data_IF_046952153322
#
_entry.id   IF_046952153322
#
_cell.length_a   1.000
_cell.length_b   1.000
_cell.length_c   1.000
_cell.angle_alpha   90.00
_cell.angle_beta   90.00
_cell.angle_gamma   90.00
#
_symmetry.space_group_name_H-M   'P 1'
#
loop_
_entity.id
_entity.type
_entity.pdbx_description
1 polymer ?
#
# COMPACT_ATOMS: atom_id res chain seq x y z
N UNK A 1 -27.59 58.38 -14.23
CA UNK A 1 -27.02 57.67 -13.85
C UNK A 1 -27.61 56.74 -12.93
N UNK A 2 -27.29 55.66 -13.43
CA UNK A 2 -28.28 54.34 -12.98
C UNK A 2 -26.81 53.94 -12.21
N UNK A 3 -27.82 53.17 -10.41
CA UNK A 3 -27.67 52.94 -9.38
C UNK A 3 -25.93 51.90 -9.22
N UNK A 4 -25.09 52.94 -8.82
CA UNK A 4 -24.06 51.74 -8.33
C UNK A 4 -24.05 51.26 -7.09
N UNK A 5 -24.79 50.54 -6.46
CA UNK A 5 -25.47 50.08 -5.04
C UNK A 5 -25.49 48.65 -5.77
N UNK A 6 -26.53 48.23 -6.83
CA UNK A 6 -26.80 46.81 -6.94
C UNK A 6 -25.99 46.21 -7.31
N UNK A 7 -24.60 46.67 -8.35
CA UNK A 7 -23.59 45.64 -8.51
C UNK A 7 -22.81 45.47 -7.36
N UNK A 8 -22.86 45.66 -6.16
CA UNK A 8 -21.80 45.10 -5.14
C UNK A 8 -22.76 44.28 -4.24
N UNK A 9 -23.60 44.02 -4.04
CA UNK A 9 -24.81 43.22 -3.36
C UNK A 9 -24.47 41.43 -3.80
N UNK A 10 -24.06 41.12 -5.25
CA UNK A 10 -24.02 39.91 -5.87
C UNK A 10 -22.82 39.32 -6.49
N UNK A 11 -21.42 40.23 -5.69
CA UNK A 11 -20.20 39.91 -5.84
C UNK A 11 -19.79 38.61 -4.81
N UNK A 12 -20.40 39.06 -3.17
CA UNK A 12 -20.05 37.86 -2.24
C UNK A 12 -21.07 36.79 -2.59
N UNK A 13 -22.08 36.80 -3.06
CA UNK A 13 -22.80 35.61 -3.14
C UNK A 13 -22.29 34.62 -4.03
N UNK A 14 -21.88 35.20 -5.38
CA UNK A 14 -21.75 34.67 -6.60
C UNK A 14 -20.27 34.12 -6.49
N UNK A 15 -18.65 34.24 -6.01
CA UNK A 15 -18.22 34.32 -5.26
C UNK A 15 -18.12 33.06 -4.04
N UNK A 16 -19.11 33.06 -2.83
CA UNK A 16 -19.51 31.64 -1.81
C UNK A 16 -19.80 30.86 -3.05
N UNK A 17 -20.64 31.10 -4.04
CA UNK A 17 -20.88 30.12 -4.58
C UNK A 17 -20.05 29.33 -5.62
N UNK A 18 -19.25 30.22 -6.35
CA UNK A 18 -18.17 28.93 -7.28
C UNK A 18 -16.95 28.83 -6.08
N UNK A 19 -16.93 29.47 -4.94
CA UNK A 19 -15.37 28.39 -4.02
C UNK A 19 -16.19 27.08 -3.51
N UNK A 20 -17.64 27.22 -3.35
CA UNK A 20 -18.39 26.03 -2.60
C UNK A 20 -18.24 24.66 -4.46
N UNK A 21 -18.68 25.50 -5.15
CA UNK A 21 -18.81 24.07 -6.35
C UNK A 21 -17.16 23.61 -6.37
N UNK A 22 -16.27 24.49 -6.44
CA UNK A 22 -14.80 23.92 -6.61
C UNK A 22 -14.65 23.29 -5.80
N UNK A 23 -14.77 23.42 -4.25
CA UNK A 23 -14.69 22.59 -3.11
C UNK A 23 -15.37 21.09 -3.35
N UNK A 24 -16.97 21.19 -3.91
CA UNK A 24 -17.27 19.78 -4.36
C UNK A 24 -16.89 19.18 -5.21
N UNK A 25 -16.29 20.00 -6.39
CA UNK A 25 -15.45 18.92 -7.36
C UNK A 25 -14.12 18.60 -6.62
N UNK A 26 -13.70 19.55 -6.38
CA UNK A 26 -12.30 18.30 -5.51
C UNK A 26 -12.83 17.42 -4.63
N UNK A 27 -13.58 17.20 -3.77
CA UNK A 27 -14.12 16.30 -2.98
C UNK A 27 -14.49 15.14 -3.67
N UNK A 28 -15.62 14.96 -5.00
CA UNK A 28 -15.54 14.12 -5.95
C UNK A 28 -14.60 13.34 -6.39
N UNK A 29 -13.49 14.71 -7.19
CA UNK A 29 -12.35 14.44 -7.54
C UNK A 29 -11.35 13.12 -6.61
N UNK A 30 -10.80 13.47 -5.46
CA UNK A 30 -10.90 12.71 -4.17
C UNK A 30 -11.56 11.17 -3.94
N UNK A 31 -12.70 11.07 -3.88
CA UNK A 31 -13.76 9.98 -4.10
C UNK A 31 -12.83 9.28 -4.69
N UNK A 32 -12.93 9.59 -6.37
CA UNK A 32 -12.44 8.84 -7.34
C UNK A 32 -11.05 8.24 -7.20
N UNK A 33 -10.18 9.29 -7.18
CA UNK A 33 -8.79 8.84 -6.83
C UNK A 33 -8.54 7.83 -5.51
N UNK A 34 -9.41 7.93 -4.45
CA UNK A 34 -9.45 6.60 -3.51
C UNK A 34 -9.83 5.72 -4.25
N UNK A 35 -10.97 5.81 -4.83
CA UNK A 35 -11.62 4.14 -5.33
C UNK A 35 -10.02 3.58 -6.48
N UNK A 36 -9.89 4.37 -7.04
CA UNK A 36 -8.31 4.32 -7.64
C UNK A 36 -7.68 3.36 -7.04
N UNK A 37 -6.99 3.81 -5.79
CA UNK A 37 -6.06 3.27 -4.81
C UNK A 37 -6.44 1.84 -4.63
N UNK A 38 -7.84 1.70 -4.28
CA UNK A 38 -8.52 1.01 -3.78
C UNK A 38 -8.67 -0.35 -4.69
N UNK A 39 -8.98 -0.30 -5.81
CA UNK A 39 -8.64 -0.97 -7.08
C UNK A 39 -7.38 -1.44 -7.36
N UNK A 40 -6.32 -0.50 -7.65
CA UNK A 40 -5.05 -0.57 -7.18
C UNK A 40 -4.77 -2.13 -6.39
N UNK A 41 -5.49 -2.25 -5.13
CA UNK A 41 -4.97 -2.88 -4.14
C UNK A 41 -5.69 -3.90 -4.27
N UNK A 42 -7.40 -3.45 -4.18
CA UNK A 42 -7.74 -4.66 -4.83
C UNK A 42 -7.31 -5.77 -5.63
N UNK A 43 -6.77 -5.66 -7.21
CA UNK A 43 -6.02 -5.98 -7.98
C UNK A 43 -4.83 -6.61 -7.00
N UNK A 44 -4.18 -5.97 -6.76
CA UNK A 44 -2.36 -6.32 -6.02
C UNK A 44 -3.06 -7.67 -5.14
N UNK A 45 -3.73 -8.06 -4.00
CA UNK A 45 -4.33 -8.63 -3.32
C UNK A 45 -4.71 -9.78 -3.72
N UNK A 46 -5.74 -9.34 -4.76
CA UNK A 46 -6.51 -10.45 -5.18
C UNK A 46 -5.73 -11.87 -5.36
N UNK A 47 -4.56 -11.77 -6.05
CA UNK A 47 -3.88 -13.06 -6.86
C UNK A 47 -3.11 -14.10 -5.57
N UNK A 48 -2.67 -13.17 -4.75
CA UNK A 48 -2.57 -14.05 -3.48
C UNK A 48 -3.04 -15.31 -3.49
N UNK A 49 -4.47 -15.38 -2.70
CA UNK A 49 -5.12 -16.71 -2.42
C UNK A 49 -5.05 -17.69 -3.84
N UNK A 50 -5.13 -17.32 -4.85
CA UNK A 50 -5.49 -17.63 -6.14
C UNK A 50 -4.06 -18.39 -6.66
N UNK A 51 -3.22 -18.43 -6.04
CA UNK A 51 -1.63 -19.51 -6.41
C UNK A 51 -1.80 -20.69 -6.63
N UNK A 52 -2.95 -21.25 -5.82
CA UNK A 52 -3.06 -22.78 -5.38
C UNK A 52 -3.60 -23.25 -6.84
N UNK A 53 -5.00 -22.43 -7.38
CA UNK A 53 -5.65 -22.77 -8.78
C UNK A 53 -5.22 -22.02 -9.92
N UNK A 54 -3.96 -21.40 -9.45
CA UNK A 54 -3.51 -21.00 -10.75
C UNK A 54 -2.10 -21.91 -10.97
N UNK A 55 -1.33 -22.20 -10.23
CA UNK A 55 -0.75 -23.68 -10.80
C UNK A 55 -1.17 -24.80 -10.94
N UNK A 56 -2.72 -25.20 -10.72
CA UNK A 56 -3.18 -25.80 -11.30
C UNK A 56 -3.41 -25.28 -12.45
N UNK A 57 -4.59 -24.65 -13.17
CA UNK A 57 -4.73 -24.08 -14.25
C UNK A 57 -3.49 -23.60 -15.06
N UNK A 58 -2.41 -23.87 -14.92
CA UNK A 58 -1.05 -23.85 -15.65
C UNK A 58 0.01 -24.93 -15.71
N UNK A 59 -0.89 -25.85 -15.03
CA UNK A 59 0.29 -27.12 -14.87
C UNK A 59 1.39 -26.55 -14.74
N UNK A 60 2.01 -25.88 -13.27
CA UNK A 60 3.37 -25.14 -13.11
C UNK A 60 3.38 -25.64 -11.38
N UNK A 61 4.50 -25.88 -10.84
CA UNK A 61 4.68 -26.01 -9.48
C UNK A 61 4.19 -24.68 -8.70
N UNK A 62 3.50 -24.53 -7.36
CA UNK A 62 3.31 -23.19 -6.92
C UNK A 62 4.16 -21.94 -7.17
N UNK A 63 5.31 -22.69 -6.64
CA UNK A 63 6.98 -21.64 -6.73
C UNK A 63 6.84 -20.92 -8.09
N UNK A 64 6.76 -21.23 -9.16
CA UNK A 64 6.76 -20.68 -10.37
C UNK A 64 6.01 -19.84 -10.41
N UNK A 65 4.34 -20.24 -10.55
CA UNK A 65 3.40 -19.53 -10.73
C UNK A 65 3.67 -18.46 -9.25
N UNK A 66 4.11 -18.31 -8.46
CA UNK A 66 4.15 -17.51 -7.26
C UNK A 66 5.23 -16.19 -7.46
N UNK A 67 5.92 -16.34 -8.20
CA UNK A 67 6.83 -15.53 -8.89
C UNK A 67 5.51 -13.67 -9.92
N UNK A 68 4.12 -14.17 -10.05
CA UNK A 68 4.07 -13.53 -10.37
C UNK A 68 3.17 -11.90 -9.30
N UNK A 69 3.86 -12.19 -7.75
CA UNK A 69 3.41 -11.32 -6.79
C UNK A 69 4.73 -10.40 -6.71
N UNK A 70 5.74 -10.75 -6.91
CA UNK A 70 7.24 -10.03 -6.66
C UNK A 70 7.39 -9.61 -8.00
N UNK A 71 6.92 -10.18 -9.33
CA UNK A 71 7.03 -9.32 -10.38
C UNK A 71 6.24 -8.05 -10.30
N UNK A 72 4.83 -8.15 -9.82
CA UNK A 72 3.84 -6.87 -9.92
C UNK A 72 4.78 -5.90 -8.73
N UNK A 73 5.56 -6.49 -7.33
CA UNK A 73 6.03 -5.66 -6.02
C UNK A 73 6.89 -4.89 -6.79
N UNK A 74 7.96 -5.50 -7.34
CA UNK A 74 9.37 -5.40 -7.27
C UNK A 74 8.75 -3.70 -8.82
N UNK A 75 7.95 -3.96 -9.93
CA UNK A 75 7.53 -3.49 -10.69
C UNK A 75 7.30 -1.77 -9.55
N UNK A 76 6.58 -2.41 -9.09
CA UNK A 76 6.00 -0.77 -8.17
C UNK A 76 6.73 -0.12 -7.71
N UNK A 77 7.18 -0.99 -7.17
CA UNK A 77 8.88 0.02 -6.25
C UNK A 77 9.40 0.59 -7.42
N UNK A 78 9.89 0.02 -8.75
CA UNK A 78 10.95 0.73 -9.11
C UNK A 78 10.17 1.71 -9.63
N UNK A 79 9.27 2.01 -10.44
CA UNK A 79 8.30 2.89 -10.80
C UNK A 79 7.89 3.96 -9.80
N UNK A 80 7.69 3.69 -9.03
CA UNK A 80 6.86 4.42 -7.66
C UNK A 80 8.45 5.98 -7.73
N UNK A 81 9.51 5.69 -7.67
CA UNK A 81 10.52 6.39 -7.81
C UNK A 81 10.78 7.34 -8.62
N UNK A 82 10.05 7.24 -9.46
CA UNK A 82 10.28 7.89 -11.10
C UNK A 82 8.84 9.09 -10.97
N UNK A 83 7.89 8.46 -11.02
CA UNK A 83 6.53 9.14 -11.02
C UNK A 83 6.37 9.93 -10.28
N UNK A 84 7.42 11.18 -9.44
CA UNK A 84 7.18 11.92 -9.11
C UNK A 84 7.82 12.85 -9.88
N UNK A 85 9.10 12.66 -10.07
CA UNK A 85 9.59 13.02 -11.60
C UNK A 85 9.18 13.47 -12.93
N UNK A 86 8.57 12.40 -13.51
CA UNK A 86 7.29 12.56 -14.57
C UNK A 86 6.30 13.61 -14.25
N UNK A 87 5.85 13.28 -13.12
CA UNK A 87 4.97 14.19 -12.84
C UNK A 87 4.74 16.13 -13.08
N UNK A 88 5.94 16.20 -12.72
CA UNK A 88 6.60 17.61 -12.13
C UNK A 88 6.90 17.72 -13.95
N UNK A 89 7.04 17.00 -14.71
CA UNK A 89 7.51 17.32 -16.01
C UNK A 89 6.40 17.17 -16.99
N UNK A 90 5.69 16.00 -16.90
CA UNK A 90 4.47 15.79 -17.77
C UNK A 90 2.77 16.33 -17.25
N UNK A 91 3.33 16.99 -15.99
CA UNK A 91 1.80 17.44 -15.47
C UNK A 91 1.24 16.04 -14.04
N UNK A 92 0.78 16.56 -13.10
CA UNK A 92 0.33 15.32 -12.67
C UNK A 92 -0.82 14.59 -13.02
N UNK A 93 -1.84 15.67 -13.73
CA UNK A 93 -3.07 14.77 -14.36
C UNK A 93 -2.63 14.19 -15.53
N UNK A 94 -1.87 14.38 -16.45
CA UNK A 94 -1.34 13.57 -17.58
C UNK A 94 -0.69 11.71 -17.03
N UNK A 95 -0.14 11.96 -15.83
CA UNK A 95 0.62 10.87 -15.12
C UNK A 95 0.04 10.23 -14.78
N UNK A 96 -1.19 10.31 -14.03
CA UNK A 96 -2.15 9.76 -13.37
C UNK A 96 -2.91 9.01 -14.36
N UNK A 97 -3.33 9.67 -15.35
CA UNK A 97 -3.88 9.13 -16.62
C UNK A 97 -3.58 8.06 -17.22
N UNK A 98 -1.98 8.36 -17.85
CA UNK A 98 -1.21 7.21 -18.38
C UNK A 98 -1.30 6.11 -17.53
N UNK A 99 -0.64 6.00 -16.12
CA UNK A 99 -0.64 5.42 -15.10
C UNK A 99 -2.29 4.41 -14.75
N UNK A 100 -3.01 5.08 -14.85
CA UNK A 100 -3.87 4.67 -14.37
C UNK A 100 -4.63 3.78 -15.85
N UNK A 101 -4.33 3.96 -16.81
CA UNK A 101 -4.56 3.10 -18.49
C UNK A 101 -4.07 2.59 -18.53
N UNK A 102 -2.38 1.88 -18.55
CA UNK A 102 -1.50 1.12 -18.34
C UNK A 102 -2.10 -0.03 -17.18
N UNK A 103 -2.30 -0.12 -16.06
CA UNK A 103 -3.31 -0.56 -15.14
C UNK A 103 -4.52 -1.20 -15.60
N UNK A 104 -5.44 -0.67 -16.07
CA UNK A 104 -6.53 -0.89 -16.69
C UNK A 104 -6.15 -2.36 -17.99
N UNK A 105 -5.73 -2.04 -18.65
CA UNK A 105 -4.94 -2.31 -20.06
C UNK A 105 -4.50 -3.43 -19.75
N UNK A 106 -3.22 -3.61 -18.49
CA UNK A 106 -2.80 -4.67 -18.56
C UNK A 106 -3.15 -5.68 -17.15
N UNK A 107 -4.28 -5.14 -16.48
CA UNK A 107 -5.28 -6.10 -15.90
C UNK A 107 -5.98 -6.74 -16.61
N UNK A 108 -6.35 -6.29 -17.44
CA UNK A 108 -7.37 -6.91 -18.73
C UNK A 108 -6.56 -8.21 -19.52
N UNK A 109 -5.60 -7.95 -19.84
CA UNK A 109 -4.73 -9.03 -20.75
C UNK A 109 -3.77 -10.07 -19.29
N UNK A 110 -3.60 -9.65 -18.10
CA UNK A 110 -3.67 -10.67 -17.37
C UNK A 110 -4.69 -11.19 -17.17
N UNK A 111 -5.94 -10.97 -17.69
CA UNK A 111 -6.86 -12.74 -17.71
C UNK A 111 -6.96 -12.95 -18.69
N UNK A 112 -6.30 -12.53 -20.24
CA UNK A 112 -5.91 -13.21 -21.31
C UNK A 112 -4.55 -14.04 -20.70
N UNK A 113 -4.27 -14.15 -19.84
CA UNK A 113 -3.01 -15.28 -19.68
C UNK A 113 -3.15 -16.58 -20.32
N UNK A 114 -2.11 -17.32 -21.11
CA UNK A 114 -2.62 -18.99 -21.38
C UNK A 114 -1.38 -19.64 -20.81
N UNK A 115 -0.02 -19.05 -20.27
CA UNK A 115 1.22 -19.51 -19.54
C UNK A 115 1.44 -18.78 -18.42
N UNK A 116 2.28 -19.34 -17.24
CA UNK A 116 2.72 -18.83 -16.37
C UNK A 116 3.36 -17.54 -16.47
N UNK A 117 4.66 -17.48 -17.84
CA UNK A 117 5.42 -16.68 -18.16
C UNK A 117 4.63 -15.14 -18.61
N UNK A 118 3.53 -15.55 -19.21
CA UNK A 118 2.52 -14.74 -20.02
C UNK A 118 2.27 -13.76 -18.77
N UNK A 119 1.57 -14.41 -17.83
CA UNK A 119 0.86 -14.26 -16.06
C UNK A 119 1.90 -12.97 -15.91
N UNK A 120 3.21 -13.09 -15.61
CA UNK A 120 4.41 -12.65 -14.78
C UNK A 120 4.55 -11.62 -15.51
N UNK A 121 4.67 -11.27 -17.10
CA UNK A 121 5.02 -9.94 -17.92
C UNK A 121 3.84 -9.52 -17.32
N UNK A 122 2.48 -9.98 -18.09
CA UNK A 122 1.33 -8.77 -17.65
C UNK A 122 1.46 -8.08 -16.10
N UNK A 123 2.09 -9.04 -15.24
CA UNK A 123 1.88 -8.70 -13.81
C UNK A 123 2.93 -7.39 -13.42
N UNK A 124 4.18 -7.90 -14.35
CA UNK A 124 4.92 -6.56 -14.46
C UNK A 124 4.90 -5.59 -14.95
N UNK A 125 4.43 -5.81 -15.64
CA UNK A 125 3.06 -4.56 -16.30
C UNK A 125 2.52 -3.75 -15.43
N UNK A 126 1.30 -4.30 -15.01
CA UNK A 126 0.38 -3.82 -14.35
C UNK A 126 1.00 -3.70 -12.95
N UNK A 127 1.74 -3.85 -12.51
CA UNK A 127 2.66 -3.22 -11.32
C UNK A 127 3.33 -1.47 -11.70
N UNK A 128 4.13 -1.67 -12.84
CA UNK A 128 4.31 -0.17 -13.36
C UNK A 128 3.46 0.48 -13.62
N UNK A 129 1.93 0.45 -14.22
CA UNK A 129 1.07 1.12 -14.26
C UNK A 129 0.36 1.68 -13.02
N UNK A 130 0.09 0.60 -11.89
CA UNK A 130 -0.42 0.95 -10.35
C UNK A 130 0.13 1.86 -9.82
N UNK A 131 1.50 1.95 -9.82
CA UNK A 131 2.14 2.59 -8.94
C UNK A 131 2.19 4.39 -8.74
N UNK A 132 1.85 4.64 -10.19
CA UNK A 132 2.00 6.24 -10.41
C UNK A 132 0.83 6.80 -9.72
N UNK A 133 -0.67 6.39 -9.16
CA UNK A 133 -1.86 6.75 -8.75
C UNK A 133 -1.99 7.01 -7.32
N UNK A 134 -1.17 6.29 -6.52
CA UNK A 134 -1.15 6.44 -4.85
C UNK A 134 -0.08 8.03 -4.57
N UNK A 135 1.32 7.80 -4.99
CA UNK A 135 2.05 8.64 -4.56
C UNK A 135 1.48 10.25 -4.84
N UNK A 136 0.77 10.32 -6.17
CA UNK A 136 0.73 11.13 -6.96
C UNK A 136 -0.63 12.13 -6.29
N UNK A 137 -1.37 10.70 -5.61
CA UNK A 137 -2.90 11.36 -5.23
C UNK A 137 -2.41 12.12 -3.70
N UNK A 138 -1.34 11.67 -3.03
CA UNK A 138 -0.71 12.15 -1.69
C UNK A 138 -0.27 13.33 -2.23
N UNK A 139 0.46 13.83 -2.91
CA UNK A 139 0.45 15.30 -3.87
C UNK A 139 -0.02 16.11 -4.18
N UNK A 140 -1.01 15.45 -4.44
CA UNK A 140 -2.36 16.54 -5.06
C UNK A 140 -2.99 16.54 -3.71
N UNK A 141 -3.04 15.88 -3.03
CA UNK A 141 -3.48 16.40 -1.58
C UNK A 141 -3.06 17.70 -0.84
N UNK A 142 -1.66 17.29 -0.79
CA UNK A 142 -0.82 18.89 -0.66
C UNK A 142 -1.03 19.75 -1.12
N UNK A 143 -1.18 19.82 -2.50
CA UNK A 143 -1.48 21.05 -3.36
C UNK A 143 -2.71 21.80 -3.13
N UNK A 144 -3.85 20.89 -2.89
CA UNK A 144 -5.36 20.81 -3.11
C UNK A 144 -6.27 21.46 -2.15
N UNK A 145 -5.52 20.76 -0.99
CA UNK A 145 -6.05 20.97 0.67
C UNK A 145 -5.30 21.81 1.23
N UNK A 146 -5.81 22.99 2.33
CA UNK A 146 -4.99 23.14 3.32
C UNK A 146 -5.05 22.25 4.45
N UNK A 147 -3.81 22.56 5.17
CA UNK A 147 -2.80 21.93 5.87
C UNK A 147 -4.25 21.04 6.86
N UNK A 148 -5.10 21.68 7.77
CA UNK A 148 -5.65 21.48 8.44
C UNK A 148 -7.05 20.21 7.94
N UNK A 149 -7.09 20.34 6.66
CA UNK A 149 -7.93 19.32 5.88
C UNK A 149 -7.31 17.82 5.09
N UNK A 150 -5.87 17.81 5.29
CA UNK A 150 -4.98 16.92 5.11
C UNK A 150 -5.56 15.62 5.16
N UNK A 151 -5.38 15.31 6.36
CA UNK A 151 -5.74 14.25 7.40
C UNK A 151 -6.55 13.51 7.00
N UNK A 152 -7.55 14.47 6.96
CA UNK A 152 -9.01 13.50 6.93
C UNK A 152 -9.09 12.92 4.94
N UNK A 153 -8.32 13.80 4.19
CA UNK A 153 -8.56 13.21 2.51
C UNK A 153 -7.30 11.89 2.64
N UNK A 154 -6.04 11.92 3.16
CA UNK A 154 -4.77 10.90 3.33
C UNK A 154 -5.71 9.84 4.09
N UNK A 155 -7.00 9.91 5.30
CA UNK A 155 -7.66 8.86 6.02
C UNK A 155 -9.00 8.01 4.95
N UNK A 156 -9.40 8.59 4.15
CA UNK A 156 -9.83 8.17 3.08
C UNK A 156 -9.25 7.63 1.74
N UNK A 157 -8.00 8.02 1.29
CA UNK A 157 -7.50 6.97 0.85
C UNK A 157 -6.53 5.91 1.29
N UNK A 158 -6.32 5.72 2.28
CA UNK A 158 -5.81 4.50 3.52
C UNK A 158 -7.06 3.55 3.61
N UNK A 159 -8.08 4.38 3.92
CA UNK A 159 -9.21 3.40 4.53
C UNK A 159 -9.72 3.02 2.84
N UNK A 160 -9.76 3.20 1.77
CA UNK A 160 -9.87 2.43 0.36
C UNK A 160 -8.85 1.78 -0.47
N UNK A 161 -7.13 1.94 0.31
CA UNK A 161 -6.21 1.09 -0.11
C UNK A 161 -6.72 -0.01 0.98
N UNK A 162 -6.89 -0.01 2.06
CA UNK A 162 -6.84 -1.24 3.58
C UNK A 162 -8.35 -1.76 2.92
N UNK A 163 -9.45 -1.30 2.50
CA UNK A 163 -10.45 -2.00 2.05
C UNK A 163 -10.26 -2.70 0.74
N UNK A 164 -9.63 -2.15 -0.15
CA UNK A 164 -9.58 -2.85 -1.64
C UNK A 164 -8.11 -4.00 -0.79
N UNK A 165 -7.48 -4.05 -0.24
CA UNK A 165 -6.66 -5.22 0.28
C UNK A 165 -7.79 -6.34 1.07
N UNK A 166 -8.37 -6.24 1.57
CA UNK A 166 -9.08 -7.20 2.19
C UNK A 166 -10.46 -7.71 1.63
N UNK A 167 -11.15 -6.30 0.93
CA UNK A 167 -11.85 -7.35 -0.02
C UNK A 167 -11.19 -7.49 -1.72
N UNK A 168 -10.26 -7.51 -2.17
CA UNK A 168 -9.13 -8.41 -2.78
C UNK A 168 -8.75 -9.66 -2.70
N UNK A 169 -8.30 -9.64 -1.52
CA UNK A 169 -7.76 -10.93 -0.86
C UNK A 169 -9.20 -11.99 -0.41
N UNK A 170 -10.15 -11.59 0.36
CA UNK A 170 -10.80 -12.54 0.83
C UNK A 170 -12.09 -12.83 -0.25
N UNK A 171 -11.92 -11.42 -1.00
CA UNK A 171 -13.27 -11.76 -2.63
C UNK A 171 -12.27 -12.86 -3.79
N UNK A 172 -10.94 -12.23 -3.61
CA UNK A 172 -10.59 -13.35 -4.33
C UNK A 172 -10.38 -14.96 -4.37
N UNK A 173 -10.40 -15.18 -2.82
CA UNK A 173 -10.50 -16.41 -2.71
C UNK A 173 -11.96 -16.83 -2.64
N UNK A 174 -12.54 -15.97 -2.23
CA UNK A 174 -14.57 -16.87 -2.16
C UNK A 174 -15.08 -16.55 -3.60
N UNK A 175 -15.02 -15.71 -4.46
CA UNK A 175 -15.52 -15.54 -5.52
C UNK A 175 -15.46 -16.22 -7.12
N UNK A 176 -13.66 -16.64 -6.56
CA UNK A 176 -13.26 -17.59 -7.75
C UNK A 176 -13.80 -18.85 -8.28
N UNK A 177 -13.97 -19.98 -7.08
CA UNK A 177 -15.08 -21.29 -7.58
C UNK A 177 -16.09 -20.47 -8.48
N UNK A 178 -16.85 -19.64 -8.09
CA UNK A 178 -18.03 -19.11 -9.17
C UNK A 178 -17.88 -18.32 -10.40
N UNK A 179 -17.01 -17.44 -10.29
CA UNK A 179 -17.01 -17.06 -11.51
C UNK A 179 -15.67 -17.29 -12.18
N UNK A 180 -14.81 -17.66 -11.41
CA UNK A 180 -13.16 -17.87 -11.78
C UNK A 180 -12.26 -16.72 -11.79
N UNK A 181 -11.22 -16.72 -12.13
CA UNK A 181 -10.35 -15.87 -11.22
C UNK A 181 -10.16 -14.75 -12.94
N UNK A 182 -10.26 -15.17 -14.47
CA UNK A 182 -10.41 -14.24 -15.35
C UNK A 182 -11.50 -13.40 -14.93
N UNK A 183 -12.89 -13.47 -14.82
CA UNK A 183 -13.58 -12.61 -14.71
C UNK A 183 -13.17 -12.05 -13.58
N UNK A 184 -12.58 -12.19 -12.30
CA UNK A 184 -12.33 -11.17 -11.42
C UNK A 184 -11.35 -10.55 -11.74
N UNK A 185 -10.56 -10.27 -12.92
CA UNK A 185 -9.16 -9.65 -13.09
C UNK A 185 -10.17 -8.38 -13.81
N UNK A 186 -11.09 -9.26 -14.83
CA UNK A 186 -11.92 -8.41 -16.03
C UNK A 186 -12.24 -7.29 -15.15
N UNK A 187 -13.43 -7.89 -14.61
CA UNK A 187 -14.61 -7.44 -13.59
C UNK A 187 -14.09 -5.85 -12.79
N UNK A 188 -12.38 -6.00 -12.35
CA UNK A 188 -11.41 -4.77 -11.81
C UNK A 188 -10.95 -4.02 -12.65
N UNK A 189 -10.65 -4.28 -13.72
CA UNK A 189 -10.08 -3.84 -15.07
C UNK A 189 -11.40 -2.71 -15.31
N UNK A 190 -12.52 -3.28 -15.20
CA UNK A 190 -13.70 -2.67 -15.97
C UNK A 190 -14.16 -1.41 -14.97
N UNK A 191 -13.95 -1.72 -13.61
CA UNK A 191 -14.17 -0.69 -13.20
C UNK A 191 -13.32 0.12 -12.73
N UNK A 192 -12.02 -0.43 -12.85
CA UNK A 192 -10.95 0.97 -12.63
C UNK A 192 -11.11 1.97 -14.36
N UNK A 193 -11.44 1.06 -15.24
CA UNK A 193 -11.98 1.81 -16.61
C UNK A 193 -13.04 3.04 -16.51
N UNK A 194 -14.15 2.67 -15.46
CA UNK A 194 -15.30 3.39 -15.21
C UNK A 194 -14.72 4.68 -14.31
N UNK A 195 -13.76 4.17 -13.59
CA UNK A 195 -12.95 5.34 -12.81
C UNK A 195 -12.49 6.09 -13.04
N UNK A 196 -11.81 5.59 -14.77
CA UNK A 196 -10.78 6.84 -15.49
C UNK A 196 -11.16 7.18 -16.32
N UNK A 197 -12.68 6.96 -16.76
CA UNK A 197 -13.28 7.58 -17.55
C UNK A 197 -14.24 8.79 -17.24
N UNK A 198 -14.61 8.56 -15.38
CA UNK A 198 -15.20 9.28 -14.38
C UNK A 198 -14.18 10.63 -14.53
N UNK A 199 -12.43 10.47 -14.13
CA UNK A 199 -11.90 11.33 -13.70
C UNK A 199 -11.36 12.19 -15.00
N UNK A 200 -11.97 11.85 -16.15
CA UNK A 200 -11.54 12.71 -17.45
C UNK A 200 -12.23 14.34 -17.31
N UNK A 201 -13.27 13.80 -16.91
CA UNK A 201 -14.42 14.89 -15.94
C UNK A 201 -13.45 16.37 -15.27
N UNK A 202 -12.70 15.89 -14.97
CA UNK A 202 -12.01 16.72 -13.67
C UNK A 202 -10.46 17.15 -14.28
N UNK A 203 -10.28 17.19 -15.49
CA UNK A 203 -8.74 17.04 -15.99
C UNK A 203 -8.24 18.82 -15.75
N UNK A 204 -9.41 19.64 -15.87
CA UNK A 204 -9.60 20.83 -15.47
C UNK A 204 -8.70 21.34 -14.07
N UNK A 205 -9.09 21.04 -13.37
CA UNK A 205 -9.04 21.03 -11.82
C UNK A 205 -7.06 21.02 -11.53
N UNK A 206 -6.40 20.03 -12.34
CA UNK A 206 -5.26 19.66 -12.72
C UNK A 206 -4.20 20.69 -12.88
N UNK A 207 -4.76 21.60 -13.78
CA UNK A 207 -3.65 22.90 -13.95
C UNK A 207 -3.30 23.49 -13.09
N UNK A 208 -2.60 22.93 -12.37
CA UNK A 208 -1.38 23.16 -11.08
C UNK A 208 0.01 24.04 -12.05
N UNK A 209 -0.04 25.03 -11.54
CA UNK A 209 1.68 25.56 -12.37
C UNK A 209 2.64 24.83 -12.84
N UNK A 210 3.20 24.99 -14.12
CA UNK A 210 4.29 24.05 -14.27
C UNK A 210 5.39 24.03 -13.47
N UNK A 211 6.07 23.97 -13.05
CA UNK A 211 7.33 23.81 -12.14
C UNK A 211 8.75 24.18 -13.18
N UNK A 212 8.82 25.53 -13.10
CA UNK A 212 9.91 25.86 -14.08
C UNK A 212 11.07 25.37 -14.36
N UNK A 213 11.72 24.91 -12.87
CA UNK A 213 13.18 24.14 -12.87
C UNK A 213 12.54 22.71 -12.12
N UNK A 214 12.79 22.09 -12.83
CA UNK A 214 12.94 20.38 -12.62
C UNK A 214 13.96 20.01 -12.00
N UNK A 215 13.62 19.06 -10.92
CA UNK A 215 14.94 19.02 -10.24
C UNK A 215 15.45 17.30 -11.22
N UNK A 216 16.92 17.33 -11.90
CA UNK A 216 17.72 16.76 -12.56
C UNK A 216 17.57 15.23 -11.68
N UNK A 217 17.38 14.24 -12.36
CA UNK A 217 17.66 12.86 -11.58
C UNK A 217 18.68 12.93 -10.61
N UNK A 218 19.78 13.36 -11.20
CA UNK A 218 21.29 13.33 -9.89
C UNK A 218 20.25 14.17 -9.06
N UNK A 219 20.17 14.96 -9.35
CA UNK A 219 19.70 16.04 -7.77
C UNK A 219 18.15 15.04 -6.91
N UNK A 220 17.80 14.18 -7.89
CA UNK A 220 16.24 13.06 -6.97
C UNK A 220 17.25 12.08 -6.26
N UNK A 221 18.13 11.73 -7.07
CA UNK A 221 19.00 10.30 -6.39
C UNK A 221 19.88 11.25 -4.97
N UNK A 222 19.99 12.39 -5.17
CA UNK A 222 21.23 12.95 -4.00
C UNK A 222 20.70 13.18 -3.09
N UNK A 223 19.30 13.46 -3.23
CA UNK A 223 17.80 13.65 -1.79
C UNK A 223 17.99 12.20 -1.55
N UNK A 224 17.69 11.45 -2.24
CA UNK A 224 17.76 9.91 -1.29
C UNK A 224 19.13 9.52 -0.92
N UNK A 225 20.32 10.14 -1.24
CA UNK A 225 21.31 9.58 -0.64
C UNK A 225 21.64 10.44 0.62
N UNK A 226 21.20 11.78 0.79
CA UNK A 226 21.03 12.20 1.86
C UNK A 226 20.38 11.95 2.86
N UNK A 227 18.84 11.38 2.69
CA UNK A 227 17.69 10.85 3.70
C UNK A 227 18.66 9.82 4.31
N UNK A 228 18.93 8.35 3.41
CA UNK A 228 19.96 7.45 4.08
C UNK A 228 21.45 7.51 4.55
N UNK A 229 21.78 9.13 5.02
CA UNK A 229 23.00 9.35 5.47
C UNK A 229 22.99 9.16 7.19
N UNK A 230 22.15 9.66 7.69
CA UNK A 230 21.18 10.05 9.02
C UNK A 230 21.72 8.64 9.87
N UNK A 231 21.94 8.14 10.85
CA UNK A 231 21.68 6.96 11.43
C UNK A 231 20.26 6.22 11.78
N UNK A 232 18.99 7.51 12.04
CA UNK A 232 17.92 7.51 11.68
C UNK A 232 17.17 6.98 10.66
N UNK A 233 17.49 7.54 9.43
CA UNK A 233 17.54 7.43 8.58
C UNK A 233 17.46 5.83 8.21
N UNK A 234 18.67 5.75 8.01
CA UNK A 234 19.55 3.93 7.82
C UNK A 234 18.16 3.25 8.44
N UNK A 235 18.19 3.21 9.75
CA UNK A 235 17.50 2.31 10.54
C UNK A 235 16.35 1.65 9.99
N UNK A 236 15.78 3.25 10.01
CA UNK A 236 14.41 3.07 9.45
C UNK A 236 13.85 2.49 8.44
N UNK A 237 14.54 2.88 7.11
CA UNK A 237 14.59 2.61 6.04
C UNK A 237 15.21 0.89 6.18
N UNK A 238 15.77 0.63 7.20
CA UNK A 238 15.92 -1.14 6.92
C UNK A 238 14.61 -1.60 7.41
N UNK A 239 14.25 -1.03 8.71
CA UNK A 239 12.79 -1.95 9.30
C UNK A 239 11.97 -1.71 8.40
N UNK A 240 11.78 -0.63 7.72
CA UNK A 240 10.59 -0.48 6.19
C UNK A 240 10.40 -1.71 5.25
N UNK A 241 12.00 -2.10 5.02
CA UNK A 241 12.19 -2.74 4.44
C UNK A 241 12.18 -4.07 4.61
N UNK A 242 12.47 -4.70 6.13
CA UNK A 242 12.37 -5.95 6.93
C UNK A 242 11.11 -6.53 6.83
N UNK A 243 10.12 -5.24 7.23
CA UNK A 243 8.52 -5.33 7.82
C UNK A 243 8.14 -5.86 6.66
N UNK A 244 8.51 -5.15 5.04
CA UNK A 244 7.81 -5.58 4.15
C UNK A 244 8.36 -6.77 3.53
N UNK A 245 9.47 -7.50 3.82
CA UNK A 245 9.83 -8.69 3.68
C UNK A 245 9.22 -9.74 4.47
N UNK A 246 8.88 -9.35 5.55
CA UNK A 246 8.50 -10.34 6.39
C UNK A 246 6.74 -10.67 6.66
N UNK A 247 6.16 -9.35 6.13
CA UNK A 247 4.56 -9.71 5.86
C UNK A 247 3.92 -10.00 4.54
N UNK A 248 4.89 -9.34 3.85
CA UNK A 248 4.25 -10.28 2.40
C UNK A 248 5.01 -11.34 1.87
N UNK A 249 5.88 -12.23 2.92
CA UNK A 249 6.78 -13.53 2.48
C UNK A 249 5.22 -14.45 3.38
N UNK A 250 5.11 -14.24 4.13
CA UNK A 250 4.08 -14.84 4.98
C UNK A 250 2.50 -15.02 4.76
N UNK A 251 2.12 -13.65 4.12
CA UNK A 251 1.03 -13.32 3.81
C UNK A 251 0.66 -13.89 2.13
N UNK A 252 1.53 -13.64 1.13
CA UNK A 252 1.35 -14.38 -0.11
C UNK A 252 1.20 -15.71 0.01
N UNK A 253 1.84 -16.27 0.73
CA UNK A 253 1.65 -17.62 0.72
C UNK A 253 0.85 -18.47 1.71
N UNK A 254 -0.34 -17.50 2.44
CA UNK A 254 -1.18 -17.84 3.55
C UNK A 254 -2.39 -19.10 2.93
N UNK A 255 -2.66 -18.48 1.88
CA UNK A 255 -3.44 -19.19 1.45
C UNK A 255 -3.42 -20.54 1.04
N UNK A 256 -1.83 -21.06 1.10
CA UNK A 256 -1.44 -22.03 0.25
C UNK A 256 -1.31 -23.11 1.47
N UNK A 257 -0.72 -22.68 2.23
CA UNK A 257 -0.68 -22.92 4.04
C UNK A 257 -1.79 -23.44 4.64
N UNK A 258 -2.83 -22.81 4.78
CA UNK A 258 -4.13 -22.96 5.03
C UNK A 258 -5.36 -23.75 4.07
N UNK A 259 -4.90 -24.10 3.07
CA UNK A 259 -5.53 -25.02 2.14
C UNK A 259 -4.26 -26.83 2.91
N UNK A 260 -3.26 -26.72 2.29
CA UNK A 260 -2.56 -27.61 2.63
C UNK A 260 -2.27 -28.30 4.23
N UNK A 261 -2.44 -27.28 5.06
CA UNK A 261 -2.44 -27.62 6.39
C UNK A 261 -3.45 -28.08 7.21
N UNK A 262 -4.66 -27.79 6.61
CA UNK A 262 -6.11 -27.58 6.94
C UNK A 262 -7.37 -28.12 6.33
N UNK A 263 -6.63 -28.46 5.11
CA UNK A 263 -7.10 -28.51 4.09
C UNK A 263 -8.63 -27.77 3.50
N UNK A 264 -8.72 -26.36 4.16
CA UNK A 264 -9.90 -25.42 4.38
C UNK A 264 -10.30 -25.15 2.71
N UNK A 265 -11.58 -25.25 2.40
CA UNK A 265 -12.00 -25.10 1.29
C UNK A 265 -11.79 -23.30 0.85
N UNK A 266 -12.26 -22.75 -0.42
CA UNK A 266 -12.15 -21.16 -1.21
C UNK A 266 -12.87 -20.67 -0.11
N UNK A 267 -13.83 -20.49 0.79
CA UNK A 267 -14.61 -19.72 1.62
C UNK A 267 -13.90 -19.60 3.39
N UNK A 268 -13.65 -20.46 3.69
CA UNK A 268 -12.99 -20.63 4.84
C UNK A 268 -11.30 -20.00 4.93
N UNK A 269 -10.79 -20.14 3.53
CA UNK A 269 -9.28 -19.30 3.41
C UNK A 269 -9.55 -18.10 3.11
N UNK A 270 -10.64 -17.92 2.21
CA UNK A 270 -11.11 -16.30 2.07
C UNK A 270 -11.03 -15.03 3.60
N UNK A 271 -12.22 -16.52 4.29
CA UNK A 271 -12.49 -15.71 5.62
C UNK A 271 -11.21 -15.18 6.83
N UNK A 272 -10.70 -16.03 6.44
CA UNK A 272 -9.13 -16.21 7.29
C UNK A 272 -8.43 -15.43 7.39
N UNK A 273 -8.29 -15.08 5.99
CA UNK A 273 -7.33 -13.79 5.04
C UNK A 273 -8.20 -12.48 5.17
N UNK A 274 -9.56 -12.33 5.27
CA UNK A 274 -9.85 -11.26 5.69
C UNK A 274 -9.67 -10.90 6.86
N UNK A 275 -9.32 -11.18 7.98
CA UNK A 275 -8.76 -11.13 9.20
C UNK A 275 -8.04 -10.65 9.15
N UNK A 276 -6.71 -10.57 8.44
CA UNK A 276 -5.62 -9.53 8.42
C UNK A 276 -5.84 -8.56 7.92
N UNK A 277 -7.31 -7.76 6.94
CA UNK A 277 -7.07 -6.37 7.06
C UNK A 277 -8.10 -5.46 8.64
N UNK A 278 -8.59 -6.82 9.16
CA UNK A 278 -9.66 -6.40 10.08
C UNK A 278 -9.17 -5.56 11.36
N UNK A 279 -7.68 -5.34 12.14
CA UNK A 279 -7.77 -5.04 12.79
C UNK A 279 -6.76 -3.71 12.57
N UNK A 280 -6.74 -3.29 11.31
CA UNK A 280 -6.14 -1.94 10.47
C UNK A 280 -7.17 -1.22 10.84
N UNK A 281 -8.26 -2.10 10.03
CA UNK A 281 -9.75 -0.96 9.86
C UNK A 281 -10.13 -0.71 11.17
N UNK A 282 -10.31 -1.79 12.30
CA UNK A 282 -11.20 -1.49 13.25
C UNK A 282 -10.05 -0.63 14.45
N UNK A 283 -9.05 -0.58 14.33
CA UNK A 283 -7.65 -0.21 15.51
C UNK A 283 -7.13 1.10 15.44
N UNK A 284 -7.53 1.56 13.90
CA UNK A 284 -6.83 2.50 13.90
C UNK A 284 -6.53 3.71 14.63
N UNK A 285 -7.32 4.12 15.06
CA UNK A 285 -7.99 5.41 15.96
C UNK A 285 -7.46 4.94 17.56
N UNK A 286 -7.53 3.50 17.73
CA UNK A 286 -6.82 3.22 19.34
C UNK A 286 -5.32 3.06 19.14
N UNK A 287 -4.93 2.74 18.32
CA UNK A 287 -3.20 2.40 17.60
C UNK A 287 -2.88 3.95 18.09
N UNK A 288 -3.38 4.84 17.13
CA UNK A 288 -3.26 6.43 16.93
C UNK A 288 -3.07 7.37 18.55
N UNK A 289 -4.18 6.81 19.96
CA UNK A 289 -3.99 7.22 21.03
C UNK A 289 -2.68 6.52 21.43
N UNK A 290 -2.50 5.36 21.10
CA UNK A 290 -1.22 4.11 22.02
C UNK A 290 -0.11 4.70 21.65
N UNK A 291 0.10 5.57 20.21
CA UNK A 291 1.31 6.23 20.02
C UNK A 291 1.30 7.72 21.10
N UNK A 292 0.22 8.09 21.12
CA UNK A 292 0.47 9.32 21.64
C UNK A 292 0.84 9.40 22.88
N UNK A 293 0.51 7.91 24.29
CA UNK A 293 0.61 7.26 24.84
C UNK A 293 1.91 7.17 25.26
N UNK A 294 2.10 5.64 24.76
CA UNK A 294 3.23 5.20 24.74
C UNK A 294 4.62 5.80 24.18
N UNK A 295 4.39 6.18 22.99
CA UNK A 295 5.29 6.45 21.73
C UNK A 295 5.70 5.21 21.01
N UNK A 296 6.09 5.56 20.05
CA UNK A 296 7.00 4.62 18.90
C UNK A 296 8.25 3.72 19.39
N UNK A 297 8.49 3.82 20.55
CA UNK A 297 9.83 3.43 20.88
C UNK A 297 9.38 1.74 21.31
N UNK A 298 7.95 1.76 22.21
CA UNK A 298 7.24 0.90 22.31
C UNK A 298 6.51 -0.26 21.12
N UNK A 299 5.90 0.81 20.79
CA UNK A 299 4.79 0.26 20.03
C UNK A 299 5.24 -0.38 18.12
N UNK A 300 6.79 -0.41 18.01
CA UNK A 300 7.30 -0.90 17.19
C UNK A 300 8.25 -1.94 17.44
N UNK A 301 9.06 -1.91 18.20
CA UNK A 301 9.54 -3.44 19.11
C UNK A 301 7.83 -4.65 18.79
N UNK A 302 7.00 -4.16 19.68
CA UNK A 302 5.74 -4.67 20.47
C UNK A 302 5.00 -5.57 18.51
N UNK A 303 5.05 -4.42 17.81
CA UNK A 303 4.20 -4.84 16.78
C UNK A 303 5.35 -5.70 15.88
N UNK A 304 6.60 -5.49 16.02
CA UNK A 304 7.57 -6.51 15.13
C UNK A 304 7.39 -7.92 15.98
N UNK A 305 7.20 -7.82 17.24
CA UNK A 305 7.54 -9.67 18.27
C UNK A 305 6.08 -10.00 18.26
N UNK A 306 5.02 -8.87 18.24
CA UNK A 306 3.51 -9.69 17.88
C UNK A 306 3.34 -10.71 16.67
N UNK A 307 3.98 -9.93 15.84
CA UNK A 307 4.10 -10.18 14.14
C UNK A 307 4.85 -11.93 14.61
N UNK A 308 6.30 -11.63 14.71
CA UNK A 308 6.93 -12.79 14.98
C UNK A 308 6.38 -14.28 15.41
N UNK A 309 6.18 -13.42 16.37
CA UNK A 309 4.76 -15.21 17.84
C UNK A 309 4.05 -15.77 17.07
N UNK A 310 3.42 -14.67 16.24
CA UNK A 310 1.89 -15.20 15.29
C UNK A 310 2.60 -16.06 14.14
N UNK A 311 3.98 -15.92 13.47
CA UNK A 311 3.94 -16.67 12.36
C UNK A 311 4.88 -17.70 13.39
N UNK A 312 5.87 -17.67 14.07
CA UNK A 312 5.98 -19.43 14.96
C UNK A 312 4.55 -19.53 15.51
N UNK A 313 3.90 -19.38 15.66
CA UNK A 313 2.64 -20.29 16.95
C UNK A 313 2.06 -20.79 15.29
N UNK A 314 2.21 -20.75 14.05
CA UNK A 314 1.61 -21.06 12.93
C UNK A 314 2.58 -22.78 12.73
N UNK A 315 3.68 -22.40 13.29
CA UNK A 315 4.77 -24.15 13.03
C UNK A 315 4.31 -24.72 13.59
N UNK A 316 3.61 -24.95 14.76
CA UNK A 316 2.79 -25.85 15.99
C UNK A 316 1.40 -26.35 15.04
N UNK A 317 0.88 -27.35 15.66
CA UNK A 317 -0.40 -28.25 15.43
C UNK A 317 -1.18 -27.31 16.79
N UNK A 318 -1.84 -26.05 15.53
CA UNK A 318 -2.89 -25.14 16.06
C UNK A 318 -4.23 -25.42 15.83
N UNK A 319 -5.46 -25.41 16.34
CA UNK A 319 -6.24 -25.54 15.35
C UNK A 319 -6.21 -24.14 14.37
N UNK A 320 -7.66 -24.81 13.31
CA UNK A 320 -7.88 -23.75 12.47
C UNK A 320 -8.24 -22.61 13.12
N UNK A 321 -9.10 -22.21 13.84
CA UNK A 321 -9.75 -21.03 14.73
C UNK A 321 -8.21 -20.36 15.51
N UNK A 322 -7.06 -21.25 15.94
CA UNK A 322 -5.96 -20.73 16.51
C UNK A 322 -5.19 -20.54 15.58
N UNK A 323 -5.30 -20.53 14.31
CA UNK A 323 -4.70 -19.85 13.26
C UNK A 323 -5.44 -18.43 12.35
N UNK A 324 -6.82 -18.44 12.51
CA UNK A 324 -7.19 -17.83 12.18
C UNK A 324 -6.97 -16.19 13.51
N UNK A 325 -6.65 -16.35 14.95
CA UNK A 325 -6.51 -15.46 15.88
C UNK A 325 -4.99 -15.10 15.11
N UNK A 326 -3.78 -16.13 14.75
CA UNK A 326 -2.87 -15.74 14.59
C UNK A 326 -2.81 -14.85 13.11
N UNK A 327 -3.58 -15.08 12.27
CA UNK A 327 -3.44 -14.60 11.10
C UNK A 327 -3.84 -12.86 11.59
N UNK A 328 -4.81 -12.72 12.64
CA UNK A 328 -5.40 -11.14 13.11
C UNK A 328 -3.74 -10.71 14.14
N UNK A 329 -3.45 -11.49 14.72
CA UNK A 329 -2.60 -10.83 15.17
C UNK A 329 -1.19 -10.37 14.53
N UNK A 330 -0.79 -11.22 13.28
CA UNK A 330 0.22 -10.95 12.27
C UNK A 330 -0.17 -9.52 11.63
N UNK A 331 -1.49 -9.36 11.33
CA UNK A 331 -1.88 -7.92 10.93
C UNK A 331 -1.84 -7.07 11.76
N UNK A 332 -2.52 -7.13 12.82
CA UNK A 332 -1.82 -6.51 14.23
C UNK A 332 -0.89 -5.74 14.61
N UNK A 333 0.40 -6.88 13.94
CA UNK A 333 1.49 -6.47 13.92
C UNK A 333 2.36 -5.55 12.90
N UNK A 334 1.14 -5.55 11.83
CA UNK A 334 1.84 -4.96 10.57
C UNK A 334 1.35 -3.22 10.74
N UNK A 335 -0.08 -3.63 11.45
CA UNK A 335 -0.90 -2.13 11.51
C UNK A 335 -0.27 -1.38 12.75
N UNK A 336 0.30 -1.89 13.55
CA UNK A 336 1.49 -1.36 14.83
C UNK A 336 2.76 -0.54 14.77
N UNK A 337 3.33 -1.25 13.35
CA UNK A 337 4.82 -0.89 12.71
C UNK A 337 4.72 0.02 11.58
N UNK A 338 3.47 0.13 10.52
CA UNK A 338 3.57 0.61 9.05
C UNK A 338 2.98 2.13 9.18
N UNK A 339 2.19 2.58 10.08
CA UNK A 339 1.84 3.96 10.49
C UNK A 339 3.25 4.57 11.21
N UNK A 340 3.97 3.80 12.43
CA UNK A 340 4.92 4.71 13.13
C UNK A 340 5.99 4.87 12.20
N UNK A 341 6.23 3.78 10.89
CA UNK A 341 7.12 4.31 10.13
C UNK A 341 7.49 5.29 9.23
N UNK A 342 5.65 5.47 8.96
CA UNK A 342 5.40 6.48 7.95
C UNK A 342 5.67 8.08 8.93
N UNK A 343 5.01 8.13 10.10
CA UNK A 343 5.88 9.13 11.01
C UNK A 343 6.96 9.31 11.13
N UNK A 344 7.98 8.20 11.26
CA UNK A 344 9.47 8.87 11.12
C UNK A 344 9.73 9.32 10.15
N UNK A 345 9.26 8.83 9.01
CA UNK A 345 9.79 9.06 7.29
C UNK A 345 9.04 10.67 7.22
N UNK A 346 7.77 11.28 7.94
CA UNK A 346 7.47 12.10 7.95
C UNK A 346 8.66 13.12 8.71
N UNK A 347 9.03 12.97 9.76
CA UNK A 347 9.58 13.80 10.54
C UNK A 347 11.51 13.67 9.99
N UNK A 348 11.78 12.64 9.01
CA UNK A 348 13.05 13.03 8.53
C UNK A 348 12.93 13.76 6.99
N UNK A 349 11.87 14.20 6.86
CA UNK A 349 11.66 15.10 5.78
C UNK A 349 11.21 16.38 5.60
N UNK A 350 11.95 17.33 5.60
CA UNK A 350 11.49 19.01 5.24
C UNK A 350 10.62 19.18 4.45
N UNK A 351 10.40 19.84 4.23
CA UNK A 351 8.89 20.70 4.00
C UNK A 351 8.90 20.24 2.35
N UNK A 352 10.45 20.87 1.58
CA UNK A 352 10.45 20.71 0.66
C UNK A 352 10.85 18.79 -0.34
N UNK A 353 11.01 18.07 0.65
CA UNK A 353 12.19 17.25 0.57
C UNK A 353 11.08 15.67 0.83
N UNK A 354 9.22 15.82 1.62
CA UNK A 354 8.69 15.59 2.04
C UNK A 354 8.01 14.21 0.87
N UNK A 355 8.14 14.65 -0.26
CA UNK A 355 7.17 13.59 -1.27
C UNK A 355 8.81 12.72 -2.30
N UNK A 356 10.28 12.95 -2.13
CA UNK A 356 11.38 12.19 -2.54
C UNK A 356 11.50 11.10 -0.78
N UNK A 357 11.64 11.91 0.26
CA UNK A 357 11.09 10.48 1.84
C UNK A 357 10.27 9.80 0.96
N UNK A 358 8.91 10.34 1.38
CA UNK A 358 7.67 8.97 1.28
C UNK A 358 8.02 8.01 -0.28
N UNK A 359 7.85 8.56 -1.50
CA UNK A 359 8.57 7.97 -2.47
C UNK A 359 9.78 6.74 -2.29
N UNK A 360 10.70 7.02 -1.22
CA UNK A 360 11.77 6.19 -1.18
C UNK A 360 11.23 5.51 0.02
N UNK A 361 10.38 5.68 1.16
CA UNK A 361 9.51 4.66 1.36
C UNK A 361 8.84 3.48 0.81
N UNK A 362 7.69 4.08 -0.04
CA UNK A 362 7.13 3.26 -0.94
C UNK A 362 8.16 2.22 -1.78
N UNK A 363 9.19 2.72 -2.53
CA UNK A 363 10.07 1.88 -3.21
C UNK A 363 10.58 0.60 -1.94
N UNK A 364 11.16 1.09 -0.76
CA UNK A 364 11.90 0.41 0.19
C UNK A 364 10.71 -0.59 0.58
N UNK A 365 9.64 -0.48 0.93
CA UNK A 365 8.85 -1.32 1.29
C UNK A 365 8.14 -2.22 -0.15
N UNK A 366 7.77 -1.67 -1.16
CA UNK A 366 7.40 -2.33 -1.91
C UNK A 366 8.69 -3.54 -2.61
N UNK A 367 9.84 -3.14 -2.71
CA UNK A 367 11.06 -3.97 -2.78
C UNK A 367 11.41 -5.27 -1.52
N UNK A 368 10.67 -4.48 -0.59
CA UNK A 368 10.54 -5.78 0.41
C UNK A 368 9.05 -6.64 0.49
N UNK A 369 8.40 -6.34 0.31
CA UNK A 369 7.32 -6.90 -0.46
C UNK A 369 7.31 -8.32 -1.29
N UNK A 370 8.56 -7.87 -2.27
CA UNK A 370 8.67 -8.41 -3.28
C UNK A 370 9.41 -9.45 -3.24
N UNK A 371 10.97 -8.99 -2.72
CA UNK A 371 12.26 -9.38 -1.95
C UNK A 371 11.47 -10.86 -0.59
N UNK A 372 10.40 -10.97 -0.22
CA UNK A 372 9.48 -11.47 0.88
C UNK A 372 8.93 -12.77 0.34
N UNK A 373 8.14 -11.90 -0.48
CA UNK A 373 7.44 -13.14 -1.47
C UNK A 373 8.29 -14.09 -1.82
N UNK A 374 9.42 -13.72 -2.58
CA UNK A 374 10.18 -14.82 -3.32
C UNK A 374 10.87 -15.18 -2.24
N UNK A 375 11.88 -15.05 -1.25
CA UNK A 375 12.15 -15.83 -0.56
C UNK A 375 11.51 -16.61 0.31
N UNK A 376 10.79 -16.34 0.78
CA UNK A 376 9.44 -17.20 1.30
C UNK A 376 9.30 -18.57 0.33
N UNK A 377 9.01 -17.93 -0.97
CA UNK A 377 8.24 -19.14 -2.09
C UNK A 377 9.64 -20.48 -2.42
N UNK A 378 11.09 -19.32 -2.15
CA UNK A 378 12.05 -20.85 -2.27
C UNK A 378 12.31 -21.40 -1.26
N UNK A 379 11.63 -21.19 -0.02
CA UNK A 379 12.52 -21.58 1.36
C UNK A 379 10.91 -22.90 1.71
N UNK A 380 9.69 -22.82 0.53
CA UNK A 380 9.03 -23.43 0.43
C UNK A 380 9.41 -25.13 0.16
N UNK A 381 10.60 -25.42 -0.63
CA UNK A 381 11.48 -26.35 -0.65
C UNK A 381 11.52 -27.18 0.51
N UNK A 382 11.63 -26.45 1.44
CA UNK A 382 12.10 -26.89 2.84
C UNK A 382 10.93 -27.43 3.70
N UNK A 383 10.02 -26.47 3.31
CA UNK A 383 8.29 -26.80 3.93
C UNK A 383 8.10 -25.40 4.56
N UNK A 384 6.96 -25.59 4.68
CA UNK A 384 5.97 -24.25 5.47
C UNK A 384 6.45 -23.97 7.37
N UNK A 385 7.30 -25.30 7.69
CA UNK A 385 7.77 -25.25 9.28
C UNK A 385 8.83 -24.28 8.88
N UNK A 386 9.80 -24.66 8.21
CA UNK A 386 10.93 -24.58 7.85
C UNK A 386 11.14 -22.72 7.69
N UNK A 387 9.95 -22.26 6.71
CA UNK A 387 9.93 -20.94 5.83
C UNK A 387 9.69 -20.28 7.04
N UNK A 388 8.74 -20.53 7.74
CA UNK A 388 7.52 -19.79 9.03
C UNK A 388 9.08 -19.90 10.37
N UNK A 389 10.12 -20.58 10.66
CA UNK A 389 11.10 -20.77 11.38
C UNK A 389 11.84 -19.78 10.78
N UNK A 390 12.17 -19.60 9.76
CA UNK A 390 13.41 -18.44 9.72
C UNK A 390 12.82 -17.21 9.22
N UNK A 391 11.58 -16.89 8.61
CA UNK A 391 11.25 -15.83 9.20
C UNK A 391 10.36 -15.29 10.11
N UNK A 392 10.02 -16.17 11.22
CA UNK A 392 9.86 -15.74 12.25
C UNK A 392 11.34 -15.16 13.20
N UNK A 393 12.08 -16.30 12.60
CA UNK A 393 13.24 -16.36 14.09
C UNK A 393 14.33 -14.67 13.27
N UNK A 394 14.29 -14.38 12.41
CA UNK A 394 15.03 -13.25 11.84
C UNK A 394 13.60 -11.92 12.48
N UNK A 395 12.58 -12.22 11.90
CA UNK A 395 11.59 -10.97 12.70
C UNK A 395 11.44 -10.81 14.74
N UNK A 396 11.69 -11.90 14.75
CA UNK A 396 11.65 -11.98 16.28
C UNK A 396 13.12 -11.38 16.58
N UNK A 397 14.39 -11.53 16.14
CA UNK A 397 15.52 -10.66 16.80
C UNK A 397 15.30 -9.29 16.16
N UNK A 398 14.86 -9.48 15.09
CA UNK A 398 14.68 -7.46 14.80
C UNK A 398 13.86 -7.03 15.95
N UNK A 399 12.73 -7.15 16.04
CA UNK A 399 11.54 -6.64 17.21
C UNK A 399 12.57 -6.62 18.29
N UNK A 400 13.38 -7.89 19.51
CA UNK A 400 14.61 -7.42 20.18
C UNK A 400 15.16 -6.40 19.87
N UNK A 401 16.06 -6.51 18.51
CA UNK A 401 17.42 -4.97 18.32
C UNK A 401 16.33 -3.66 18.47
N UNK A 402 14.93 -3.70 18.17
CA UNK A 402 14.38 -2.48 17.32
C UNK A 402 14.04 -1.88 19.35
N UNK A 403 14.00 -2.73 20.24
CA UNK A 403 13.71 -1.83 21.81
C UNK A 403 15.12 -0.79 21.56
N UNK A 404 16.36 -1.18 21.58
CA UNK A 404 17.26 -0.28 22.06
C UNK A 404 17.05 1.14 20.94
N UNK A 405 17.29 0.42 19.52
CA UNK A 405 17.35 1.13 18.01
C UNK A 405 16.41 2.16 18.33
N UNK A 406 14.98 2.00 18.83
CA UNK A 406 13.92 2.96 18.73
C UNK A 406 13.91 3.82 20.17
N UNK A 407 15.07 3.34 20.87
CA UNK A 407 14.49 4.02 22.32
C UNK A 407 14.16 5.27 22.58
N UNK A 408 15.04 6.09 21.72
CA UNK A 408 14.87 7.56 21.32
C UNK A 408 13.14 8.32 20.83
N UNK A 409 12.37 7.25 20.17
CA UNK A 409 11.43 7.64 19.69
C UNK A 409 10.14 8.12 20.66
N UNK A 410 10.53 8.89 21.50
CA UNK A 410 9.27 9.24 22.72
C UNK A 410 8.45 10.02 22.16
N UNK A 411 7.07 10.24 22.59
CA UNK A 411 6.26 11.22 22.64
C UNK A 411 6.68 12.55 21.69
N UNK A 412 5.57 13.08 21.36
CA UNK A 412 6.11 14.68 20.97
C UNK A 412 5.82 15.44 22.52
N UNK A 413 5.39 15.17 23.51
CA UNK A 413 4.76 15.99 24.53
C UNK A 413 5.90 15.68 25.61
N UNK A 414 6.53 14.51 25.27
CA UNK A 414 7.96 14.97 26.06
C UNK A 414 9.42 15.26 25.53
N UNK A 415 8.83 15.23 24.45
CA UNK A 415 10.15 16.31 23.58
C UNK A 415 10.28 17.49 23.99
N UNK A 416 9.44 18.28 24.52
CA UNK A 416 9.22 19.81 24.76
C UNK A 416 10.13 19.97 26.41
N UNK A 417 9.82 18.36 26.68
CA UNK A 417 10.68 18.67 28.36
C UNK A 417 12.10 18.39 28.81
N UNK A 418 12.37 17.61 27.38
CA UNK A 418 14.16 17.61 28.48
C UNK A 418 15.17 18.53 27.22
N UNK A 419 15.81 19.34 28.68
CA UNK A 419 16.41 20.67 28.29
C UNK A 419 17.39 20.47 27.12
#
# INVERSE_FOLDING_TARGET
MPNRKEHLEHLPHAEAADRTIRLNQHNRLFVLLSLAAGLIFLQGYTIAPLIPRLAEVFNVPVQEIGIIVPAYMLAYALMALFYGVLSDRFGRWSVIRISLAIFVTCTALTATAQTASQMVIWRLLTGLGASGVIPLTFALIGDLFPFNQRGSKLGLVFAAMEGGMAAGSAGGAILEPFVGWRSLLIGTAVLAALVLWRLQRYGALFDTAKIEKLPTIRQVFRGYSQILTSFRGKRTYAYVLWNGIYHSGVYTWLGLYLSQRYNMDALSIGLTILGYGVPGLLLSSLIGRAVDRWGRRWLIPAGLIMAALAGIAMIFEIPPSGTTIAVLVLSLGYDLTQPLFVGIVTDLGDSNNLGQTMGLKVFVLFTGFGIGSFLFGELLHFGFGASLAVFGGIQLICGAIAIPLFWQEVPSQLRSQSP
#
